data_IF_643172884146
#
_entry.id   IF_643172884146
#
_cell.length_a   1.000
_cell.length_b   1.000
_cell.length_c   1.000
_cell.angle_alpha   90.00
_cell.angle_beta   90.00
_cell.angle_gamma   90.00
#
_symmetry.space_group_name_H-M   'P 1'
#
loop_
_entity.id
_entity.type
_entity.pdbx_description
1 polymer ?
#
# COMPACT_ATOMS: atom_id res chain seq x y z
N UNK A 1 22.21 4.85 59.95
CA UNK A 1 22.23 6.42 59.80
C UNK A 1 22.53 6.11 58.09
N UNK A 2 21.28 6.13 57.45
CA UNK A 2 21.30 6.03 56.09
C UNK A 2 19.96 6.92 55.08
N UNK A 3 20.07 8.11 54.87
CA UNK A 3 18.96 8.78 54.45
C UNK A 3 18.81 8.59 52.90
N UNK A 4 17.30 7.90 53.14
CA UNK A 4 16.61 8.16 51.91
C UNK A 4 15.65 9.04 51.12
N UNK A 5 16.80 9.98 50.22
CA UNK A 5 15.98 10.27 49.51
C UNK A 5 14.97 10.10 48.19
N UNK A 6 13.81 10.24 48.64
CA UNK A 6 12.37 10.14 48.14
C UNK A 6 12.48 10.96 46.60
N UNK A 7 12.60 10.44 45.27
CA UNK A 7 12.44 11.46 44.20
C UNK A 7 10.79 11.73 44.17
N UNK A 8 10.92 12.68 44.12
CA UNK A 8 9.45 13.44 44.01
C UNK A 8 8.96 13.76 42.29
N UNK A 9 7.52 13.46 42.29
CA UNK A 9 7.13 12.52 40.58
C UNK A 9 6.98 14.26 40.29
N UNK A 10 7.66 15.15 38.94
CA UNK A 10 6.98 15.80 38.47
C UNK A 10 6.17 15.59 37.48
N UNK A 11 4.56 15.97 38.08
CA UNK A 11 4.09 16.00 37.02
C UNK A 11 3.32 17.29 36.48
N UNK A 12 3.78 17.66 35.00
CA UNK A 12 3.91 18.82 33.96
C UNK A 12 3.33 18.66 33.43
N UNK A 13 1.73 19.18 34.63
CA UNK A 13 0.52 19.71 33.52
C UNK A 13 0.84 20.46 32.87
N UNK A 14 1.27 20.95 31.30
CA UNK A 14 1.34 21.78 30.79
C UNK A 14 -0.35 21.70 30.06
N UNK A 15 -0.80 22.94 30.31
CA UNK A 15 -1.41 23.97 29.58
C UNK A 15 -1.80 23.89 28.38
N UNK A 16 -2.31 23.05 27.46
CA UNK A 16 -2.43 23.18 25.95
C UNK A 16 -3.23 24.63 25.53
N UNK A 17 -2.61 25.65 25.42
CA UNK A 17 -2.67 26.68 24.49
C UNK A 17 -3.03 25.95 22.95
N UNK A 18 -4.16 25.92 22.66
CA UNK A 18 -4.31 25.79 21.18
C UNK A 18 -3.58 26.68 20.12
N UNK A 19 -3.52 26.44 19.06
CA UNK A 19 -2.27 27.71 17.82
C UNK A 19 -3.81 28.34 18.05
N UNK A 20 -3.69 29.78 18.19
CA UNK A 20 -4.03 30.93 17.71
C UNK A 20 -3.52 30.72 16.14
N UNK A 21 -4.80 30.96 15.77
CA UNK A 21 -5.38 30.84 14.36
C UNK A 21 -5.03 32.60 13.63
N UNK A 22 -3.77 32.97 13.41
CA UNK A 22 -3.75 34.00 12.82
C UNK A 22 -4.92 34.35 11.66
N UNK A 23 -6.07 34.96 11.02
CA UNK A 23 -7.08 34.90 10.76
C UNK A 23 -6.17 35.69 9.20
N UNK A 24 -6.00 34.52 8.08
CA UNK A 24 -5.53 34.76 6.60
C UNK A 24 -4.36 34.04 5.99
N UNK A 25 -3.64 33.35 7.39
CA UNK A 25 -2.64 32.73 6.74
C UNK A 25 -3.14 31.39 5.90
N UNK A 26 -2.59 31.08 4.40
CA UNK A 26 -2.84 30.26 3.67
C UNK A 26 -2.97 28.98 4.55
N UNK A 27 -3.89 27.66 3.96
CA UNK A 27 -4.32 26.53 4.67
C UNK A 27 -3.82 25.66 3.20
N UNK A 28 -3.45 24.76 3.79
CA UNK A 28 -3.20 23.57 3.63
C UNK A 28 -3.73 22.04 3.24
N UNK A 29 -4.29 21.44 2.52
CA UNK A 29 -4.64 19.97 2.78
C UNK A 29 -3.67 19.19 2.72
N UNK A 30 -3.91 18.14 3.79
CA UNK A 30 -2.40 17.31 3.60
C UNK A 30 -3.47 15.80 4.34
N UNK A 31 -2.72 14.96 3.96
CA UNK A 31 -3.18 13.41 3.93
C UNK A 31 -1.87 12.85 4.65
N UNK A 32 -1.96 12.47 5.82
CA UNK A 32 -0.93 11.83 6.15
C UNK A 32 -0.80 10.38 6.95
N UNK A 33 0.09 9.38 6.47
CA UNK A 33 0.00 8.61 6.96
C UNK A 33 0.90 7.56 7.46
N UNK A 34 1.09 6.52 8.45
CA UNK A 34 1.72 6.14 9.25
C UNK A 34 1.94 4.55 8.62
N UNK A 35 3.07 4.05 8.29
CA UNK A 35 3.28 2.64 8.30
C UNK A 35 4.41 1.90 8.96
N UNK A 36 4.21 0.94 8.86
CA UNK A 36 5.24 0.27 10.44
C UNK A 36 6.30 -0.71 9.63
N UNK A 37 6.82 0.04 8.58
CA UNK A 37 8.34 -0.24 7.51
C UNK A 37 8.45 1.20 6.85
N UNK A 38 9.60 1.17 6.41
CA UNK A 38 10.61 2.00 5.38
C UNK A 38 9.75 2.05 4.02
N UNK A 39 9.30 3.12 3.30
CA UNK A 39 8.79 3.49 2.41
C UNK A 39 9.85 3.80 1.29
N UNK A 40 11.01 3.78 1.24
CA UNK A 40 12.31 3.78 0.20
C UNK A 40 12.60 5.31 0.76
N UNK A 41 11.77 6.17 -0.32
CA UNK A 41 12.26 7.54 0.05
C UNK A 41 13.58 7.81 1.57
N UNK A 42 14.10 8.35 1.32
CA UNK A 42 14.78 8.65 2.85
C UNK A 42 14.05 10.09 3.34
N UNK A 43 14.12 10.36 5.26
CA UNK A 43 13.64 11.34 5.63
C UNK A 43 13.90 12.36 4.70
N UNK A 44 13.08 13.35 4.58
CA UNK A 44 13.44 14.76 3.71
C UNK A 44 11.67 15.15 3.33
N UNK A 45 12.12 16.27 2.38
CA UNK A 45 11.12 16.99 1.63
C UNK A 45 11.38 16.84 0.15
N UNK A 46 10.25 16.04 -0.57
CA UNK A 46 10.21 15.94 -1.85
C UNK A 46 8.96 17.06 -2.65
N UNK A 47 9.34 17.20 -3.64
CA UNK A 47 8.30 18.02 -4.16
C UNK A 47 7.84 17.36 -5.36
N UNK A 48 6.58 17.02 -5.79
CA UNK A 48 6.08 16.24 -6.56
C UNK A 48 5.23 16.67 -7.41
N UNK A 49 5.94 16.72 -8.81
CA UNK A 49 5.48 17.75 -9.91
C UNK A 49 4.54 17.09 -11.07
N UNK A 50 3.27 17.97 -11.48
CA UNK A 50 2.70 17.15 -12.40
C UNK A 50 3.37 17.64 -13.82
N UNK A 51 2.47 17.23 -14.75
CA UNK A 51 2.87 16.75 -16.21
C UNK A 51 3.44 18.38 -17.16
N UNK A 52 3.06 19.67 -16.58
CA UNK A 52 3.48 20.66 -17.31
C UNK A 52 4.70 21.41 -15.53
N UNK A 53 5.19 20.55 -14.83
CA UNK A 53 6.62 20.47 -14.03
C UNK A 53 6.09 21.37 -13.15
N UNK A 54 4.75 22.17 -12.63
CA UNK A 54 3.65 22.84 -11.82
C UNK A 54 3.82 22.12 -10.41
N UNK A 55 4.35 22.02 -9.31
CA UNK A 55 4.21 21.58 -7.81
C UNK A 55 2.70 21.05 -7.83
N UNK A 56 2.76 20.11 -7.69
CA UNK A 56 1.23 19.31 -7.18
C UNK A 56 0.73 19.06 -5.69
N UNK A 57 2.12 18.46 -5.68
CA UNK A 57 2.28 17.67 -3.76
C UNK A 57 3.41 17.68 -3.17
N UNK A 58 3.32 18.30 -2.09
CA UNK A 58 4.74 17.86 -1.30
C UNK A 58 4.15 17.02 -0.19
N UNK A 59 5.71 16.23 -0.66
CA UNK A 59 5.71 15.14 0.32
C UNK A 59 6.83 14.93 1.26
N UNK A 60 6.44 14.79 2.93
CA UNK A 60 7.65 15.13 4.12
C UNK A 60 7.53 13.84 4.25
N UNK A 61 8.55 12.65 4.06
CA UNK A 61 9.48 11.69 4.77
C UNK A 61 9.60 11.78 6.22
N UNK A 62 9.19 11.30 7.24
CA UNK A 62 10.17 11.13 8.38
C UNK A 62 9.91 9.94 9.35
N UNK A 63 10.88 9.70 9.99
CA UNK A 63 11.04 8.15 10.57
C UNK A 63 10.53 8.43 12.25
N UNK A 64 9.63 7.96 12.57
CA UNK A 64 9.08 8.42 14.34
C UNK A 64 9.35 7.84 15.29
N UNK A 65 9.45 6.58 15.01
CA UNK A 65 9.87 6.38 15.94
C UNK A 65 11.37 5.31 15.79
N UNK A 66 12.80 4.97 16.18
CA UNK A 66 13.99 4.17 15.05
C UNK A 66 14.69 3.91 16.40
N UNK A 67 15.32 2.58 16.91
CA UNK A 67 16.23 1.81 17.56
C UNK A 67 17.31 3.22 17.13
N UNK A 68 18.20 3.61 17.97
CA UNK A 68 19.21 4.65 17.85
C UNK A 68 20.43 3.24 17.13
N UNK A 69 20.72 4.33 15.98
CA UNK A 69 21.68 3.57 15.16
C UNK A 69 22.59 3.04 15.83
N UNK A 70 23.10 2.01 15.88
CA UNK A 70 24.57 1.29 16.77
C UNK A 70 25.18 1.96 15.36
N UNK A 71 26.46 2.63 15.87
CA UNK A 71 27.31 3.15 14.77
C UNK A 71 27.95 2.21 13.88
N UNK A 72 28.38 2.26 12.74
CA UNK A 72 29.48 1.69 12.09
C UNK A 72 30.46 1.04 12.35
N UNK A 73 30.91 0.15 13.95
CA UNK A 73 31.26 -0.43 14.52
C UNK A 73 30.99 -1.74 13.40
N UNK A 74 32.29 -2.20 13.62
CA UNK A 74 32.22 -4.24 12.91
C UNK A 74 31.14 -4.87 13.72
N UNK A 75 30.11 -5.04 13.43
CA UNK A 75 29.30 -6.04 14.15
C UNK A 75 29.94 -7.47 13.91
N UNK A 76 30.35 -7.98 14.84
CA UNK A 76 30.73 -9.59 15.30
C UNK A 76 29.32 -10.07 15.40
N UNK A 77 29.41 -11.46 14.96
CA UNK A 77 28.13 -12.03 15.65
C UNK A 77 27.85 -12.47 16.80
N UNK A 78 26.61 -12.03 18.14
CA UNK A 78 26.62 -12.47 19.31
C UNK A 78 25.78 -13.60 19.05
N UNK A 79 25.93 -14.31 20.28
CA UNK A 79 25.27 -15.24 21.00
C UNK A 79 23.82 -14.60 21.39
N UNK A 80 22.63 -14.88 20.46
CA UNK A 80 21.53 -14.44 20.94
C UNK A 80 20.86 -14.99 22.37
N UNK A 81 20.63 -14.00 23.33
CA UNK A 81 19.86 -14.53 24.24
C UNK A 81 18.39 -15.72 23.99
N UNK A 82 17.91 -16.52 25.03
CA UNK A 82 17.44 -17.72 24.62
C UNK A 82 15.79 -16.77 24.60
N UNK A 83 15.52 -15.77 24.96
CA UNK A 83 14.39 -15.05 24.75
C UNK A 83 14.62 -13.76 24.90
N UNK A 84 14.83 -13.14 23.67
CA UNK A 84 15.05 -11.81 23.77
C UNK A 84 14.35 -10.92 23.48
N UNK A 85 14.24 -9.24 24.00
CA UNK A 85 13.09 -8.74 23.84
C UNK A 85 13.32 -8.32 22.33
N UNK A 86 11.59 -7.88 21.94
CA UNK A 86 11.53 -7.40 20.60
C UNK A 86 12.42 -6.14 19.94
N UNK A 87 13.14 -6.06 19.10
CA UNK A 87 13.53 -4.69 18.36
C UNK A 87 12.46 -3.80 18.12
N UNK A 88 12.24 -2.35 18.69
CA UNK A 88 11.30 -1.68 18.47
C UNK A 88 11.52 -1.11 16.74
N UNK A 89 9.77 -1.56 16.47
CA UNK A 89 10.26 -1.04 14.90
C UNK A 89 10.14 0.08 14.39
N UNK A 90 10.60 0.90 13.24
CA UNK A 90 10.73 2.47 12.76
C UNK A 90 9.37 2.00 11.75
N UNK A 91 8.90 3.43 12.43
CA UNK A 91 7.41 3.84 11.74
C UNK A 91 7.76 5.24 10.71
N UNK A 92 7.43 4.60 9.73
CA UNK A 92 7.80 5.89 8.39
C UNK A 92 6.13 6.62 8.80
N UNK A 93 6.72 7.86 8.94
CA UNK A 93 5.28 8.99 8.37
C UNK A 93 5.53 9.57 7.39
N UNK A 94 4.66 9.77 6.49
CA UNK A 94 4.57 10.99 4.95
C UNK A 94 2.94 11.52 5.64
N UNK A 95 3.74 12.98 4.95
CA UNK A 95 2.47 14.03 4.78
C UNK A 95 2.69 14.57 3.69
N UNK A 96 1.76 14.01 2.97
CA UNK A 96 1.55 14.91 1.90
C UNK A 96 0.55 15.34 1.85
N UNK A 97 1.31 16.79 1.13
CA UNK A 97 0.49 18.30 1.16
C UNK A 97 0.14 18.68 -0.12
N UNK A 98 -1.12 19.17 -0.30
CA UNK A 98 -1.21 19.54 -2.03
C UNK A 98 -1.19 21.32 -1.68
N UNK A 99 -0.46 21.17 -3.07
CA UNK A 99 0.09 22.23 -3.67
C UNK A 99 -0.76 23.69 -3.30
N UNK A 100 -1.90 23.07 -3.52
CA UNK A 100 -2.74 24.24 -3.63
C UNK A 100 -3.43 24.35 -2.29
N UNK A 101 -3.11 26.16 -1.84
CA UNK A 101 -3.35 26.61 -0.73
C UNK A 101 -5.20 26.68 -0.68
N UNK A 102 -5.49 26.73 0.61
CA UNK A 102 -7.27 27.29 0.35
C UNK A 102 -7.78 28.24 1.92
N UNK A 103 -8.29 29.12 1.71
CA UNK A 103 -8.92 30.05 2.85
C UNK A 103 -10.31 29.54 3.35
N UNK A 104 -10.32 29.55 4.86
CA UNK A 104 -11.43 29.23 5.69
C UNK A 104 -11.49 28.46 6.88
N UNK A 105 -12.47 28.64 7.61
CA UNK A 105 -12.20 27.68 8.91
C UNK A 105 -11.92 26.06 8.64
N UNK A 106 -11.00 25.79 9.14
CA UNK A 106 -10.15 24.24 9.02
C UNK A 106 -11.02 22.78 9.17
N UNK A 107 -11.75 23.24 10.61
CA UNK A 107 -13.33 22.23 11.11
C UNK A 107 -14.19 21.93 10.25
N UNK A 108 -14.59 23.28 9.26
CA UNK A 108 -15.78 23.65 7.77
C UNK A 108 -15.21 22.57 7.09
N UNK A 109 -13.86 22.66 6.15
CA UNK A 109 -13.35 22.42 5.05
C UNK A 109 -13.14 21.17 5.02
N UNK A 110 -12.81 20.24 6.34
CA UNK A 110 -12.79 18.77 6.93
C UNK A 110 -14.12 18.52 6.70
N UNK A 111 -15.40 18.80 7.31
CA UNK A 111 -16.08 18.26 7.32
C UNK A 111 -16.92 18.14 5.99
N UNK A 112 -16.93 19.27 5.25
CA UNK A 112 -17.46 18.81 3.72
C UNK A 112 -16.41 17.94 2.69
N UNK A 113 -15.40 17.21 3.04
CA UNK A 113 -14.65 16.32 2.17
C UNK A 113 -14.63 14.86 2.53
N UNK A 114 -14.56 14.17 1.40
CA UNK A 114 -15.14 12.75 1.45
C UNK A 114 -13.70 12.43 1.48
N UNK A 115 -13.35 12.01 3.16
CA UNK A 115 -12.24 11.65 3.67
C UNK A 115 -11.43 10.25 2.84
N UNK A 116 -12.38 9.28 2.05
CA UNK A 116 -11.65 8.23 1.45
C UNK A 116 -11.43 8.54 0.00
N UNK A 117 -12.00 9.03 -0.62
CA UNK A 117 -11.21 9.87 -1.90
C UNK A 117 -10.13 10.68 -1.97
N UNK A 118 -10.00 11.09 -0.42
CA UNK A 118 -8.44 12.14 -0.42
C UNK A 118 -7.71 11.09 -0.07
N UNK A 119 -8.27 10.01 0.49
CA UNK A 119 -6.92 9.18 1.09
C UNK A 119 -6.29 7.89 0.00
N UNK A 120 -7.55 7.89 -0.96
CA UNK A 120 -6.95 6.86 -2.18
C UNK A 120 -6.43 7.58 -2.97
N UNK A 121 -6.66 8.86 -3.33
CA UNK A 121 -5.81 9.93 -4.19
C UNK A 121 -4.51 10.06 -3.61
N UNK A 122 -4.49 9.97 -2.14
CA UNK A 122 -2.98 10.52 -1.77
C UNK A 122 -2.06 8.94 -1.56
N UNK A 123 -3.04 7.90 -1.68
CA UNK A 123 -2.50 6.52 -1.87
C UNK A 123 -1.73 6.17 -3.66
N UNK A 124 -2.53 6.52 -4.72
CA UNK A 124 -2.49 6.36 -5.71
C UNK A 124 -0.63 7.31 -6.06
N UNK A 125 -0.73 9.06 -5.70
CA UNK A 125 0.62 9.84 -5.77
C UNK A 125 1.85 8.80 -5.01
N UNK A 126 1.77 8.24 -3.86
CA UNK A 126 2.66 7.78 -2.70
C UNK A 126 2.91 6.52 -3.74
N UNK A 127 1.94 5.63 -4.12
CA UNK A 127 2.44 4.46 -4.87
C UNK A 127 3.12 4.63 -5.96
N UNK A 128 3.22 5.25 -6.63
CA UNK A 128 3.57 6.08 -8.03
C UNK A 128 5.33 6.21 -7.58
N UNK A 129 5.60 7.30 -6.73
CA UNK A 129 6.74 7.60 -5.58
C UNK A 129 7.19 6.42 -5.43
N UNK A 130 6.93 5.36 -4.61
CA UNK A 130 7.47 3.76 -3.97
C UNK A 130 7.92 3.41 -5.40
N UNK A 131 7.06 3.44 -6.28
CA UNK A 131 7.14 2.79 -7.42
C UNK A 131 8.69 2.92 -8.30
N UNK A 132 8.57 4.41 -8.52
CA UNK A 132 9.74 5.11 -8.77
C UNK A 132 10.86 5.18 -7.92
N UNK A 133 10.84 4.97 -6.83
CA UNK A 133 12.49 4.62 -5.83
C UNK A 133 12.32 3.18 -5.93
N UNK A 134 11.76 2.23 -6.16
CA UNK A 134 11.74 1.06 -6.20
C UNK A 134 12.69 0.56 -7.84
N UNK A 135 12.34 1.09 -8.35
CA UNK A 135 13.33 1.46 -9.99
C UNK A 135 14.43 1.16 -9.81
N UNK A 136 14.45 2.88 -9.21
CA UNK A 136 15.84 3.95 -9.24
C UNK A 136 16.47 3.28 -7.99
N UNK A 137 16.36 2.50 -6.74
CA UNK A 137 17.40 1.29 -5.98
C UNK A 137 17.28 0.17 -6.47
N UNK A 138 16.47 -0.05 -7.52
CA UNK A 138 16.59 -1.79 -7.61
C UNK A 138 16.26 -2.62 -6.46
N UNK A 139 15.73 -2.14 -6.11
CA UNK A 139 14.65 -3.07 -4.49
C UNK A 139 13.50 -3.28 -4.97
N UNK A 140 13.17 -4.82 -5.18
CA UNK A 140 11.87 -5.86 -5.24
C UNK A 140 10.99 -5.64 -4.21
N UNK A 141 11.97 -5.46 -2.67
CA UNK A 141 11.39 -5.71 -1.74
C UNK A 141 9.99 -4.82 -1.11
N UNK A 142 10.45 -2.92 -2.23
CA UNK A 142 9.27 -2.26 -1.49
C UNK A 142 8.16 -2.84 -2.68
N UNK A 143 7.09 -2.99 -1.38
CA UNK A 143 5.17 -3.17 -1.80
C UNK A 143 4.64 -1.45 -1.78
N UNK A 144 3.70 -1.83 -2.75
CA UNK A 144 2.59 -0.47 -2.57
C UNK A 144 2.22 -0.67 -0.95
N UNK A 145 1.56 0.50 -0.56
CA UNK A 145 0.76 0.98 0.28
C UNK A 145 -0.94 0.57 -0.22
N UNK A 146 -1.96 -0.20 0.57
CA UNK A 146 -2.81 0.00 0.81
C UNK A 146 -3.43 0.19 2.01
N UNK A 147 -4.80 0.71 2.21
CA UNK A 147 -5.59 1.24 3.40
C UNK A 147 -5.34 0.04 4.55
N UNK A 148 -5.78 -1.11 3.91
CA UNK A 148 -5.45 -2.44 5.15
C UNK A 148 -4.08 -2.74 5.90
N UNK A 149 -2.93 -1.91 5.28
CA UNK A 149 -1.54 -1.79 5.16
C UNK A 149 -1.32 -0.28 6.12
N UNK A 150 -1.92 0.52 6.14
CA UNK A 150 -1.58 1.56 7.17
C UNK A 150 -2.06 1.53 8.50
N UNK A 151 -1.23 1.53 9.31
CA UNK A 151 -1.33 1.82 10.72
C UNK A 151 -2.28 2.97 11.38
N UNK A 152 -2.05 4.39 10.45
CA UNK A 152 -2.90 5.33 10.77
C UNK A 152 -3.17 5.78 9.46
N UNK A 153 -4.19 6.89 9.14
CA UNK A 153 -4.12 7.91 8.16
C UNK A 153 -5.19 8.88 8.86
N UNK A 154 -4.89 9.59 8.33
CA UNK A 154 -5.24 11.37 8.94
C UNK A 154 -5.44 12.24 7.44
N UNK A 155 -6.46 12.85 7.66
CA UNK A 155 -6.90 13.95 6.30
C UNK A 155 -7.77 15.48 7.19
N UNK A 156 -7.06 16.41 6.76
CA UNK A 156 -6.88 17.60 7.95
C UNK A 156 -6.09 18.77 6.62
N UNK A 157 -6.30 19.88 7.76
CA UNK A 157 -5.80 21.13 7.03
C UNK A 157 -4.67 21.91 8.27
N UNK A 158 -3.97 22.31 7.75
CA UNK A 158 -3.00 23.39 8.90
C UNK A 158 -2.07 24.49 7.71
N UNK A 159 -1.18 25.28 8.35
CA UNK A 159 -0.74 26.50 7.32
C UNK A 159 0.48 25.21 7.52
N UNK A 160 1.20 26.61 6.07
CA UNK A 160 2.26 25.47 5.20
C UNK A 160 3.21 24.86 6.36
N UNK A 161 3.98 25.98 7.18
CA UNK A 161 4.95 25.11 8.90
C UNK A 161 4.40 23.96 9.46
N UNK A 162 3.11 24.28 9.60
CA UNK A 162 2.90 23.43 10.79
C UNK A 162 2.53 21.89 9.61
N UNK A 163 2.29 21.43 9.08
CA UNK A 163 2.13 20.54 8.02
C UNK A 163 3.30 20.02 7.42
N UNK A 164 4.52 20.94 7.11
CA UNK A 164 5.57 20.35 6.64
C UNK A 164 6.80 19.68 8.31
N UNK A 165 6.09 20.15 9.22
CA UNK A 165 6.43 19.55 10.52
C UNK A 165 5.33 18.13 11.08
N UNK A 166 4.52 18.08 9.91
CA UNK A 166 3.79 16.25 10.25
C UNK A 166 2.28 17.55 11.42
N UNK A 167 2.33 18.35 11.69
CA UNK A 167 1.75 19.09 12.63
C UNK A 167 0.33 20.00 12.05
N UNK A 168 -0.71 20.17 12.57
CA UNK A 168 -2.03 20.85 11.85
C UNK A 168 -2.80 21.25 12.70
N UNK A 169 -3.66 22.11 12.19
CA UNK A 169 -4.48 23.09 12.71
C UNK A 169 -5.92 22.16 12.95
N UNK A 170 -6.49 21.14 11.94
CA UNK A 170 -7.15 20.15 12.00
C UNK A 170 -7.57 19.32 11.16
N UNK A 171 -7.59 17.97 11.63
CA UNK A 171 -7.53 16.77 11.34
C UNK A 171 -8.72 15.28 11.95
N UNK A 172 -9.21 14.82 10.68
CA UNK A 172 -10.11 13.27 11.33
C UNK A 172 -9.58 12.17 10.47
N UNK A 173 -8.91 11.32 11.66
CA UNK A 173 -8.64 9.74 11.27
C UNK A 173 -9.80 9.10 10.54
N UNK A 174 -9.06 8.71 8.93
CA UNK A 174 -9.76 7.83 8.62
C UNK A 174 -10.02 6.14 9.41
N UNK A 175 -10.80 5.70 9.90
CA UNK A 175 -10.98 4.57 10.44
C UNK A 175 -10.40 3.26 9.10
N UNK A 176 -9.88 2.16 10.03
CA UNK A 176 -9.62 1.17 9.58
C UNK A 176 -10.30 0.02 8.67
N UNK A 177 -10.50 -0.55 7.82
CA UNK A 177 -10.97 -1.37 7.07
C UNK A 177 -11.22 -2.62 8.43
N UNK A 178 -12.47 -2.82 8.37
CA UNK A 178 -13.16 -3.46 8.74
C UNK A 178 -12.95 -5.31 8.52
N UNK A 179 -12.13 -5.92 8.92
CA UNK A 179 -11.81 -7.29 9.07
C UNK A 179 -12.81 -8.05 8.07
N UNK A 180 -12.36 -8.96 6.91
CA UNK A 180 -13.92 -9.33 6.32
C UNK A 180 -14.31 -10.55 7.21
N UNK A 181 -15.19 -11.39 7.38
CA UNK A 181 -15.93 -12.31 7.59
C UNK A 181 -15.49 -13.35 7.91
N UNK A 182 -15.26 -14.18 9.07
CA UNK A 182 -14.43 -15.23 9.66
C UNK A 182 -14.31 -16.97 8.33
N UNK A 183 -15.58 -16.89 7.82
CA UNK A 183 -15.32 -17.93 6.54
C UNK A 183 -14.02 -17.72 5.59
N UNK A 184 -13.86 -16.12 5.02
CA UNK A 184 -13.05 -15.82 4.11
C UNK A 184 -12.01 -15.96 4.79
N UNK A 185 -11.42 -15.55 5.51
CA UNK A 185 -10.00 -15.88 6.55
C UNK A 185 -9.46 -17.46 6.75
N UNK A 186 -10.20 -17.82 6.62
CA UNK A 186 -9.95 -20.18 7.02
C UNK A 186 -8.96 -20.43 5.86
N UNK A 187 -10.25 -20.13 4.49
CA UNK A 187 -9.35 -20.76 3.22
C UNK A 187 -8.23 -19.97 2.79
N UNK A 188 -7.52 -19.05 2.97
CA UNK A 188 -5.93 -18.94 2.85
C UNK A 188 -5.54 -19.85 3.71
N UNK A 189 -5.95 -19.87 5.15
CA UNK A 189 -4.97 -21.04 6.19
C UNK A 189 -4.55 -21.99 5.34
N UNK A 190 -5.92 -22.80 5.16
CA UNK A 190 -5.83 -24.15 4.80
C UNK A 190 -4.89 -24.11 3.34
N UNK A 191 -5.70 -23.42 2.35
CA UNK A 191 -4.78 -23.63 1.15
C UNK A 191 -2.73 -24.00 1.88
N UNK A 192 -2.68 -22.71 2.54
CA UNK A 192 -1.16 -22.58 3.16
C UNK A 192 -1.17 -23.86 3.61
N UNK A 193 -1.55 -24.61 4.64
CA UNK A 193 -1.44 -25.74 5.15
C UNK A 193 -1.35 -26.86 4.22
N UNK A 194 -2.38 -27.22 3.14
CA UNK A 194 -2.30 -27.71 2.05
C UNK A 194 -0.48 -28.21 1.40
N UNK A 195 -0.11 -26.54 1.16
CA UNK A 195 1.48 -26.46 -0.02
C UNK A 195 2.40 -26.79 0.86
N UNK A 196 1.78 -26.15 2.16
CA UNK A 196 3.50 -26.63 3.52
C UNK A 196 3.34 -28.04 3.88
N UNK A 197 2.15 -28.68 3.62
CA UNK A 197 1.83 -30.57 3.93
C UNK A 197 2.81 -31.06 2.52
N UNK A 198 2.59 -30.49 1.04
CA UNK A 198 3.09 -31.53 0.39
C UNK A 198 1.57 -31.65 -0.45
N UNK A 199 0.40 -31.18 -0.39
CA UNK A 199 -0.54 -31.64 -0.81
C UNK A 199 -1.56 -30.92 -1.29
N UNK A 200 -0.45 -30.02 -1.94
CA UNK A 200 -1.22 -28.78 -3.33
C UNK A 200 0.56 -28.02 -3.15
N UNK A 201 0.21 -27.60 -4.46
CA UNK A 201 1.52 -27.13 -5.42
C UNK A 201 0.92 -25.52 -5.53
N UNK A 202 2.01 -24.83 -5.12
CA UNK A 202 1.88 -22.97 -6.00
C UNK A 202 2.29 -22.95 -7.59
N UNK A 203 0.87 -23.05 -8.38
CA UNK A 203 1.17 -22.41 -9.60
C UNK A 203 1.66 -21.48 -10.20
N UNK A 204 2.18 -21.21 -11.34
CA UNK A 204 2.98 -19.98 -12.02
C UNK A 204 1.96 -19.27 -12.49
N UNK A 205 0.78 -19.25 -12.48
CA UNK A 205 -0.03 -18.68 -12.74
C UNK A 205 -0.29 -17.70 -11.68
N UNK A 206 -0.84 -18.40 -10.64
CA UNK A 206 -0.92 -17.89 -9.34
C UNK A 206 -0.33 -16.86 -8.96
N UNK A 207 1.36 -16.96 -9.09
CA UNK A 207 2.38 -16.27 -8.68
C UNK A 207 2.44 -14.69 -9.84
N UNK A 208 2.35 -15.23 -11.00
CA UNK A 208 1.67 -13.77 -12.03
C UNK A 208 0.51 -13.42 -11.63
N UNK A 209 -0.72 -14.05 -11.48
CA UNK A 209 -1.80 -13.37 -11.19
C UNK A 209 -1.86 -12.18 -10.12
N UNK A 210 -1.28 -12.48 -8.84
CA UNK A 210 -0.86 -12.05 -7.57
C UNK A 210 0.13 -10.68 -8.03
N UNK A 211 0.50 -10.68 -8.64
CA UNK A 211 1.58 -9.37 -9.18
C UNK A 211 0.62 -8.44 -10.10
N UNK A 212 -0.30 -9.15 -11.12
CA UNK A 212 -1.03 -8.38 -11.87
C UNK A 212 -2.07 -7.83 -11.28
N UNK A 213 -2.47 -8.49 -10.12
CA UNK A 213 -3.42 -7.98 -9.14
C UNK A 213 -2.93 -6.46 -8.12
N UNK A 214 -1.57 -6.74 -8.00
CA UNK A 214 -0.94 -5.65 -7.32
C UNK A 214 -0.67 -4.26 -8.29
N UNK A 215 -0.59 -4.49 -9.31
CA UNK A 215 -0.33 -3.27 -10.50
C UNK A 215 -1.73 -3.06 -11.07
N UNK A 216 -2.91 -3.85 -10.54
CA UNK A 216 -3.95 -3.33 -11.71
C UNK A 216 -4.73 -2.43 -10.28
N UNK A 217 -4.54 -2.88 -9.13
CA UNK A 217 -5.00 -2.13 -7.73
C UNK A 217 -4.34 -0.87 -7.73
N UNK A 218 -3.18 -0.72 -8.52
CA UNK A 218 -2.47 0.48 -8.37
C UNK A 218 -2.65 1.52 -9.59
N UNK A 219 -3.54 0.89 -10.71
CA UNK A 219 -3.65 1.37 -12.00
C UNK A 219 -2.62 1.49 -12.51
N UNK A 220 -1.95 0.63 -12.66
CA UNK A 220 -0.37 0.49 -13.19
C UNK A 220 -0.80 -1.11 -14.45
N UNK A 221 -1.85 -0.43 -15.14
CA UNK A 221 -2.53 -1.65 -16.40
C UNK A 221 -1.77 -2.01 -17.22
N UNK A 222 -0.44 -1.33 -17.63
CA UNK A 222 0.57 -1.65 -18.70
C UNK A 222 1.16 -2.63 -17.91
N UNK A 223 1.46 -2.57 -16.72
CA UNK A 223 1.94 -3.83 -16.21
C UNK A 223 1.61 -5.25 -15.67
N UNK A 224 0.31 -4.86 -15.54
CA UNK A 224 -0.49 -5.86 -15.36
C UNK A 224 -0.85 -6.68 -16.63
N UNK A 225 -1.03 -5.90 -17.60
CA UNK A 225 -1.10 -6.50 -19.07
C UNK A 225 0.17 -7.63 -19.90
N UNK A 226 1.28 -7.08 -19.27
CA UNK A 226 1.87 -7.90 -19.20
C UNK A 226 1.95 -9.63 -18.44
N UNK A 227 1.68 -9.02 -17.26
CA UNK A 227 1.75 -10.11 -16.43
C UNK A 227 0.45 -11.39 -16.49
N UNK A 228 -0.69 -10.78 -17.37
CA UNK A 228 -1.72 -11.31 -17.34
C UNK A 228 -1.90 -11.98 -18.62
N UNK A 229 -0.90 -11.88 -20.06
CA UNK A 229 -0.90 -12.47 -20.95
C UNK A 229 0.09 -13.79 -20.65
N UNK A 230 1.21 -13.63 -19.74
CA UNK A 230 2.06 -15.01 -19.54
C UNK A 230 1.11 -15.77 -18.58
N UNK A 231 0.51 -15.25 -17.59
CA UNK A 231 -0.31 -16.01 -16.74
C UNK A 231 -1.53 -16.65 -17.11
N UNK A 232 -2.08 -16.21 -18.20
CA UNK A 232 -2.98 -17.08 -18.97
C UNK A 232 -2.18 -18.20 -19.25
N UNK A 233 -1.08 -18.03 -20.07
CA UNK A 233 -0.90 -19.26 -20.94
C UNK A 233 -0.18 -20.22 -20.15
N UNK A 234 0.14 -20.13 -18.66
CA UNK A 234 0.71 -20.95 -17.58
C UNK A 234 -0.64 -21.75 -17.12
N UNK A 235 -2.17 -20.42 -16.62
CA UNK A 235 -3.06 -21.15 -16.64
C UNK A 235 -3.76 -22.49 -17.39
N UNK A 236 -4.13 -21.98 -18.75
CA UNK A 236 -4.29 -23.09 -19.53
C UNK A 236 -3.37 -24.23 -19.87
N UNK A 237 -1.67 -23.94 -19.32
CA UNK A 237 -1.22 -25.19 -19.11
C UNK A 237 -0.97 -25.97 -17.77
N UNK A 238 -1.16 -25.68 -16.96
CA UNK A 238 -1.07 -25.67 -15.47
C UNK A 238 -2.43 -26.57 -14.98
N UNK A 239 -3.51 -25.97 -15.59
CA UNK A 239 -4.80 -26.07 -15.27
C UNK A 239 -5.46 -27.69 -16.32
N UNK A 240 -4.56 -27.89 -16.97
CA UNK A 240 -4.87 -29.35 -17.78
C UNK A 240 -4.92 -30.50 -17.02
N UNK A 241 -4.16 -30.73 -15.59
CA UNK A 241 -4.19 -31.77 -14.60
C UNK A 241 -5.05 -31.90 -14.01
N UNK A 242 -6.17 -30.84 -14.25
CA UNK A 242 -7.63 -31.19 -13.17
C UNK A 242 -8.92 -31.05 -14.36
N UNK A 243 -8.59 -31.48 -15.63
CA UNK A 243 -10.12 -31.38 -16.60
C UNK A 243 -10.74 -32.86 -16.12
N UNK A 244 -12.16 -32.75 -16.76
CA UNK A 244 -12.90 -33.89 -16.43
C UNK A 244 -13.39 -33.69 -14.77
N UNK A 245 -12.64 -32.57 -13.84
CA UNK A 245 -13.50 -32.44 -12.80
C UNK A 245 -13.58 -31.23 -12.49
N UNK A 246 -15.35 -30.97 -11.72
CA UNK A 246 -16.06 -29.84 -11.40
C UNK A 246 -16.36 -28.62 -12.87
N UNK A 247 -16.14 -27.92 -12.94
CA UNK A 247 -16.02 -26.55 -13.80
C UNK A 247 -15.52 -26.66 -14.49
N UNK A 248 -13.63 -26.98 -14.90
CA UNK A 248 -12.55 -26.96 -15.06
C UNK A 248 -12.50 -27.05 -16.47
N UNK A 249 -13.17 -28.02 -17.40
CA UNK A 249 -12.79 -27.88 -18.59
C UNK A 249 -14.00 -26.51 -19.38
N UNK A 250 -14.97 -26.38 -18.98
CA UNK A 250 -15.28 -24.87 -18.99
C UNK A 250 -14.49 -23.77 -18.99
N UNK A 251 -14.25 -23.92 -17.95
CA UNK A 251 -13.28 -22.61 -17.46
C UNK A 251 -11.95 -22.66 -18.66
N UNK A 252 -11.50 -23.82 -18.95
CA UNK A 252 -9.96 -23.80 -19.85
C UNK A 252 -11.10 -23.08 -20.90
N UNK A 253 -12.35 -23.44 -21.37
CA UNK A 253 -12.59 -22.80 -22.61
C UNK A 253 -13.05 -21.89 -22.75
N UNK A 254 -13.28 -21.04 -21.78
CA UNK A 254 -13.60 -19.60 -21.31
C UNK A 254 -11.92 -18.64 -21.19
N UNK A 255 -11.18 -19.05 -20.97
CA UNK A 255 -9.91 -18.54 -21.05
C UNK A 255 -8.90 -18.48 -22.46
N UNK A 256 -9.51 -19.84 -22.95
CA UNK A 256 -8.87 -20.33 -24.59
C UNK A 256 -9.22 -18.92 -25.36
N UNK A 257 -10.81 -18.88 -25.55
CA UNK A 257 -11.39 -17.62 -26.25
C UNK A 257 -10.54 -16.37 -25.54
N UNK A 258 -10.17 -15.83 -24.37
CA UNK A 258 -9.69 -14.68 -24.20
C UNK A 258 -8.31 -14.69 -24.53
N UNK A 259 -7.55 -15.89 -25.43
CA UNK A 259 -6.23 -15.81 -25.65
C UNK A 259 -5.97 -14.85 -26.42
N UNK A 260 -6.72 -14.17 -27.79
CA UNK A 260 -6.21 -13.26 -28.92
C UNK A 260 -6.17 -12.10 -27.81
N UNK A 261 -7.24 -11.57 -27.37
CA UNK A 261 -7.66 -10.26 -26.78
C UNK A 261 -6.50 -9.75 -25.31
N UNK A 262 -6.33 -10.94 -24.84
CA UNK A 262 -4.95 -10.81 -24.09
C UNK A 262 -3.78 -10.32 -24.55
N UNK A 263 -3.37 -11.17 -25.76
CA UNK A 263 -2.23 -10.65 -26.30
C UNK A 263 -2.71 -9.37 -26.86
N UNK A 264 -3.78 -8.45 -27.63
CA UNK A 264 -3.85 -7.72 -28.31
C UNK A 264 -3.32 -6.60 -26.63
N UNK A 265 -4.61 -6.70 -25.64
CA UNK A 265 -3.75 -6.02 -24.93
C UNK A 265 -2.68 -6.01 -24.50
N UNK A 266 -1.88 -6.34 -24.40
CA UNK A 266 -0.67 -6.70 -23.96
C UNK A 266 0.07 -5.98 -25.28
N UNK A 267 -0.04 -5.99 -26.18
CA UNK A 267 0.59 -5.88 -27.47
C UNK A 267 0.50 -4.08 -27.40
N UNK A 268 -1.17 -3.54 -26.93
CA UNK A 268 -1.32 -2.18 -26.63
C UNK A 268 -0.95 -1.38 -25.77
N UNK A 269 -0.52 -2.26 -24.54
CA UNK A 269 0.15 -1.98 -23.68
C UNK A 269 1.70 -1.68 -23.53
N UNK A 270 2.52 -2.26 -24.49
CA UNK A 270 3.94 -2.05 -24.91
C UNK A 270 3.71 -0.59 -26.12
N UNK A 271 2.79 -0.59 -26.81
CA UNK A 271 2.75 0.69 -27.52
C UNK A 271 3.12 2.14 -27.13
N UNK A 272 1.48 2.04 -26.09
CA UNK A 272 0.75 3.48 -25.71
C UNK A 272 0.49 3.37 -24.19
N UNK A 273 0.29 2.25 -23.47
CA UNK A 273 -0.29 1.89 -22.85
C UNK A 273 -2.22 2.00 -23.09
N UNK A 274 -2.81 1.47 -22.16
CA UNK A 274 -4.21 1.21 -22.00
C UNK A 274 -5.48 2.18 -21.72
N UNK A 275 -6.15 2.69 -22.45
CA UNK A 275 -7.32 3.37 -21.97
C UNK A 275 -8.38 2.86 -21.14
N UNK A 276 -9.17 3.50 -20.28
CA UNK A 276 -10.26 2.73 -19.50
C UNK A 276 -11.16 1.79 -20.29
N UNK A 277 -11.58 1.54 -21.32
CA UNK A 277 -11.97 0.51 -22.39
C UNK A 277 -11.04 -0.50 -21.75
N UNK A 278 -9.86 -0.73 -22.76
CA UNK A 278 -8.85 -1.99 -22.30
C UNK A 278 -8.65 -2.01 -21.09
N UNK A 279 -8.41 -1.38 -19.90
CA UNK A 279 -8.30 -1.70 -18.62
C UNK A 279 -9.37 -2.26 -18.41
N UNK A 280 -10.63 -2.01 -18.33
CA UNK A 280 -11.64 -2.64 -18.42
C UNK A 280 -11.78 -4.34 -18.81
N UNK A 281 -11.19 -4.52 -20.05
CA UNK A 281 -11.34 -5.86 -20.71
C UNK A 281 -10.19 -6.32 -19.85
N UNK A 282 -8.90 -6.01 -19.52
CA UNK A 282 -8.13 -6.57 -18.80
C UNK A 282 -8.39 -7.11 -17.49
N UNK A 283 -8.92 -5.80 -16.86
CA UNK A 283 -9.81 -6.70 -15.45
C UNK A 283 -10.80 -7.93 -15.36
N UNK A 284 -11.51 -7.92 -16.90
CA UNK A 284 -12.47 -9.06 -17.24
C UNK A 284 -11.25 -9.97 -17.55
N UNK A 285 -10.39 -10.24 -18.12
CA UNK A 285 -9.59 -11.16 -18.20
C UNK A 285 -8.88 -12.02 -17.15
N UNK A 286 -8.53 -10.74 -16.06
CA UNK A 286 -8.01 -11.25 -14.23
C UNK A 286 -9.21 -11.54 -13.87
N UNK A 287 -10.39 -11.36 -13.87
CA UNK A 287 -11.72 -11.97 -13.33
C UNK A 287 -12.02 -13.29 -12.94
N UNK A 288 -11.41 -13.67 -14.69
CA UNK A 288 -11.75 -15.17 -15.13
C UNK A 288 -10.97 -16.25 -14.82
N UNK A 289 -9.76 -15.58 -14.66
CA UNK A 289 -8.31 -16.25 -14.47
C UNK A 289 -8.39 -16.82 -12.93
N UNK A 290 -8.66 -15.59 -12.11
CA UNK A 290 -9.24 -15.54 -10.64
C UNK A 290 -10.31 -16.97 -10.62
N UNK A 291 -11.77 -16.51 -11.51
CA UNK A 291 -12.81 -18.13 -11.29
C UNK A 291 -11.88 -18.92 -11.88
N UNK A 292 -11.76 -19.28 -12.69
CA UNK A 292 -10.69 -20.52 -13.09
C UNK A 292 -9.98 -21.13 -11.49
N UNK A 293 -9.08 -20.35 -11.04
CA UNK A 293 -8.45 -20.76 -9.87
C UNK A 293 -8.97 -21.14 -8.23
N UNK A 294 -10.35 -20.36 -8.33
CA UNK A 294 -11.30 -20.58 -7.22
C UNK A 294 -12.07 -21.78 -7.76
N UNK A 295 -12.15 -22.20 -8.65
CA UNK A 295 -12.85 -23.79 -9.49
C UNK A 295 -11.96 -24.64 -8.90
N UNK A 296 -10.74 -24.48 -9.56
CA UNK A 296 -9.50 -25.53 -8.86
C UNK A 296 -9.38 -25.77 -7.29
N UNK A 297 -9.15 -24.43 -6.83
CA UNK A 297 -9.40 -24.33 -4.73
C UNK A 297 -10.63 -25.36 -4.75
N UNK A 298 -11.73 -25.26 -4.64
CA UNK A 298 -13.05 -25.86 -4.53
C UNK A 298 -12.66 -27.12 -4.72
N UNK A 299 -11.83 -27.93 -5.54
CA UNK A 299 -11.87 -29.38 -5.75
C UNK A 299 -10.59 -29.85 -4.78
N UNK A 300 -9.78 -28.76 -3.89
CA UNK A 300 -8.80 -29.47 -3.05
C UNK A 300 -9.05 -29.52 -1.13
N UNK A 301 -10.32 -28.61 -1.23
CA UNK A 301 -10.80 -28.47 0.26
C UNK A 301 -11.90 -29.71 0.67
#
# INVERSE_FOLDING_TARGET
MTLRLCIAAYTCRQRWYGPRTLSGSPLFRFVQIEAPWALGPADGRYVIRGHAGEPRWIMVVATVVAPPRAGRLRRRPRRAAPMPDPAPVAVTRVTLIDARSVSGDPAALVRERDLLADLARALEVLNDVIRAHRVAAADPALVPLTRERLTVARVGFGTGELVADGRWNHAVTVPPVAAAQRRAALEPTQRLVAVLGGRDVVLACEVLLVRAIEDANCGHWREAAFQLRVALECALTELLAWTGQGDIDARLTELRELRAVTGELANTALERGLDEAEATQARHVLERIQAALRARAALIG
#
